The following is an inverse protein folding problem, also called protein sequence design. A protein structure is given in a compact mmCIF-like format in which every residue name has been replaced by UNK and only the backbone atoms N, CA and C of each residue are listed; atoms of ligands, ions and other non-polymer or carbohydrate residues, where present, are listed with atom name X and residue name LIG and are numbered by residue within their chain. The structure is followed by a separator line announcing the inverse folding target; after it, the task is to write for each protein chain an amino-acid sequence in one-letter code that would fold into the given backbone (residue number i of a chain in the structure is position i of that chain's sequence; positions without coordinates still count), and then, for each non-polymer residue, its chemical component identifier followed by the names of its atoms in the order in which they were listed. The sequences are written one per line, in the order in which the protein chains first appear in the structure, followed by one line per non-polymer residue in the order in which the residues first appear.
data_IF_555172742818
#
_entry.id   IF_555172742818
#
_cell.length_a   1.000
_cell.length_b   1.000
_cell.length_c   1.000
_cell.angle_alpha   90.00
_cell.angle_beta   90.00
_cell.angle_gamma   90.00
#
_symmetry.space_group_name_H-M   'P 1'
#
loop_
_entity.id
_entity.type
_entity.pdbx_description
1 polymer ?
#
# COMPACT_ATOMS: atom_id res chain seq x y z
N UNK A 1 18.33 -16.40 -1.75
CA UNK A 1 16.92 -16.95 -2.05
C UNK A 1 16.45 -16.00 -2.80
N UNK A 2 15.87 -16.41 -4.18
CA UNK A 2 14.85 -14.85 -4.65
C UNK A 2 13.99 -15.60 -4.55
N UNK A 3 12.70 -15.12 -3.75
CA UNK A 3 11.36 -15.21 -3.60
C UNK A 3 11.16 -15.50 -4.93
N UNK A 4 9.88 -16.23 -4.99
CA UNK A 4 9.29 -16.66 -6.45
C UNK A 4 8.18 -15.24 -6.55
N UNK A 5 8.30 -14.61 -7.61
CA UNK A 5 7.46 -13.43 -8.17
C UNK A 5 7.86 -12.37 -8.25
N UNK A 6 9.67 -12.13 -7.68
CA UNK A 6 10.15 -11.13 -8.20
C UNK A 6 9.80 -10.38 -9.11
N UNK A 7 10.19 -10.70 -10.16
CA UNK A 7 10.09 -9.69 -11.57
C UNK A 7 8.85 -9.44 -11.33
N UNK A 8 7.37 -10.93 -11.26
CA UNK A 8 5.91 -9.69 -11.17
C UNK A 8 5.67 -8.73 -10.23
N UNK A 9 6.49 -8.84 -8.87
CA UNK A 9 6.30 -7.64 -7.73
C UNK A 9 6.80 -6.45 -8.07
N UNK A 10 8.06 -6.48 -8.98
CA UNK A 10 8.87 -5.37 -9.77
C UNK A 10 7.38 -4.64 -10.46
N UNK A 11 6.89 -5.24 -11.58
CA UNK A 11 5.68 -5.17 -12.43
C UNK A 11 4.71 -3.91 -11.78
N UNK A 12 3.55 -4.91 -10.62
CA UNK A 12 2.90 -4.69 -9.91
C UNK A 12 3.36 -3.20 -9.21
N UNK A 13 4.09 -3.22 -8.56
CA UNK A 13 5.16 -1.86 -7.93
C UNK A 13 4.69 -0.79 -8.67
N UNK A 14 5.65 -1.03 -9.86
CA UNK A 14 5.72 -0.08 -10.80
C UNK A 14 4.18 0.85 -11.08
N UNK A 15 2.76 -0.18 -11.37
CA UNK A 15 2.24 -0.16 -11.74
C UNK A 15 1.32 0.96 -10.38
N UNK A 16 1.40 0.40 -9.15
CA UNK A 16 1.27 1.05 -7.66
C UNK A 16 1.95 2.48 -7.62
N UNK A 17 3.14 2.78 -8.10
CA UNK A 17 3.19 4.08 -8.32
C UNK A 17 3.33 4.73 -9.39
N UNK A 18 3.10 4.42 -10.67
CA UNK A 18 2.20 5.57 -11.68
C UNK A 18 0.23 5.93 -11.02
N UNK A 19 -0.52 4.58 -10.35
CA UNK A 19 -1.45 5.11 -9.31
C UNK A 19 -1.28 6.08 -8.41
N UNK A 20 -0.08 6.14 -7.31
CA UNK A 20 0.49 7.25 -6.66
C UNK A 20 0.88 8.48 -7.71
N UNK A 21 0.85 8.69 -8.89
CA UNK A 21 1.05 10.16 -9.42
C UNK A 21 -0.12 10.83 -9.66
N UNK A 22 -1.46 9.92 -9.79
CA UNK A 22 -2.84 10.53 -9.82
C UNK A 22 -2.92 11.31 -8.81
N UNK A 23 -2.68 11.16 -7.71
CA UNK A 23 -3.19 11.56 -6.52
C UNK A 23 -3.45 13.22 -6.69
N UNK A 24 -4.65 13.58 -6.06
CA UNK A 24 -4.83 14.83 -5.91
C UNK A 24 -3.61 15.40 -5.35
N UNK A 25 -3.33 16.91 -5.43
CA UNK A 25 -1.97 17.70 -4.97
C UNK A 25 -2.66 18.05 -3.06
N UNK A 26 -1.27 17.60 -2.07
CA UNK A 26 -1.82 17.61 -0.76
C UNK A 26 -0.41 18.22 0.28
N UNK A 27 -0.33 19.34 0.49
CA UNK A 27 0.75 19.95 1.20
C UNK A 27 1.22 18.92 2.46
N UNK A 28 0.40 18.23 2.87
CA UNK A 28 0.19 17.55 4.39
C UNK A 28 0.02 15.74 4.27
N UNK A 29 0.37 15.19 3.04
CA UNK A 29 -0.37 13.89 2.78
C UNK A 29 0.73 12.96 2.23
N UNK A 30 1.34 11.76 2.15
CA UNK A 30 0.76 10.96 1.29
C UNK A 30 0.47 10.87 -0.15
N UNK A 31 1.26 10.93 -1.15
CA UNK A 31 1.04 10.28 -2.59
C UNK A 31 0.97 8.85 -2.48
N UNK A 32 0.36 7.69 -1.90
CA UNK A 32 0.27 6.72 -2.10
C UNK A 32 -0.80 5.70 -3.10
N UNK A 33 -0.18 4.94 -4.01
CA UNK A 33 -1.08 4.35 -5.22
C UNK A 33 -0.65 2.52 -4.44
N UNK A 34 -1.82 1.89 -4.72
CA UNK A 34 -1.87 0.54 -4.43
C UNK A 34 -2.65 -0.66 -5.50
N UNK A 35 -2.24 -1.64 -5.51
CA UNK A 35 -2.81 -2.73 -6.58
C UNK A 35 -3.14 -4.12 -5.63
N UNK A 36 -4.34 -4.73 -5.41
CA UNK A 36 -4.86 -5.98 -5.10
C UNK A 36 -4.81 -7.11 -6.45
N UNK A 37 -3.85 -7.89 -5.87
CA UNK A 37 -3.63 -8.67 -7.20
C UNK A 37 -4.31 -10.35 -6.72
N UNK A 38 -5.11 -11.25 -7.67
CA UNK A 38 -5.10 -12.23 -6.99
C UNK A 38 -4.30 -13.12 -7.48
N UNK A 39 -4.20 -14.63 -7.11
CA UNK A 39 -3.27 -15.60 -6.82
C UNK A 39 -3.02 -16.40 -8.35
N UNK A 40 -3.61 -15.56 -9.24
CA UNK A 40 -3.98 -15.87 -10.45
C UNK A 40 -2.74 -15.04 -11.24
N UNK A 41 -2.86 -14.02 -10.71
CA UNK A 41 -1.91 -12.98 -11.11
C UNK A 41 -2.55 -11.62 -12.11
N UNK A 42 -3.83 -11.94 -11.41
CA UNK A 42 -4.95 -10.89 -12.05
C UNK A 42 -5.01 -9.65 -11.79
N UNK A 43 -5.32 -8.05 -11.95
CA UNK A 43 -5.59 -7.18 -10.73
C UNK A 43 -6.72 -7.35 -10.62
N UNK A 44 -7.17 -7.27 -9.47
CA UNK A 44 -8.50 -7.28 -8.83
C UNK A 44 -9.18 -5.79 -8.50
N UNK A 45 -8.10 -5.25 -8.08
CA UNK A 45 -8.76 -3.74 -7.85
C UNK A 45 -7.40 -2.97 -7.59
N UNK A 46 -7.80 -1.84 -7.63
CA UNK A 46 -6.43 -0.53 -7.32
C UNK A 46 -6.84 0.57 -6.68
N UNK A 47 -5.77 1.33 -6.40
CA UNK A 47 -6.55 3.29 -5.94
C UNK A 47 -5.50 3.52 -5.59
N UNK A 48 -5.53 4.68 -5.17
CA UNK A 48 -4.24 5.60 -4.77
C UNK A 48 -4.81 7.19 -3.59
N UNK A 49 -4.47 7.21 -3.36
CA UNK A 49 -4.64 8.40 -2.01
C UNK A 49 -5.76 8.87 -2.91
N UNK A 50 -6.52 9.99 -1.97
CA UNK A 50 -7.65 10.43 -2.35
C UNK A 50 -8.78 10.94 -3.64
N UNK A 51 -8.69 9.62 -4.25
CA UNK A 51 -9.41 9.38 -5.54
C UNK A 51 -10.95 9.52 -4.82
N UNK A 52 -11.15 9.17 -4.00
CA UNK A 52 -12.80 9.27 -4.14
C UNK A 52 -13.14 9.91 -2.64
N UNK A 53 -12.34 10.54 -2.11
CA UNK A 53 -12.62 11.37 -0.92
C UNK A 53 -11.48 11.72 -0.30
N UNK A 54 -11.18 12.72 0.56
CA UNK A 54 -9.79 14.18 0.54
C UNK A 54 -8.84 13.49 1.36
N UNK A 55 -9.52 12.31 2.45
CA UNK A 55 -8.70 11.15 3.20
C UNK A 55 -8.28 9.86 3.47
N UNK A 56 -8.67 9.60 1.85
CA UNK A 56 -8.68 7.82 1.61
C UNK A 56 -7.53 7.62 1.17
N UNK A 57 -6.76 6.28 1.82
CA UNK A 57 -5.44 6.33 1.49
C UNK A 57 -5.60 4.69 0.36
N UNK A 58 -5.03 5.10 -0.71
CA UNK A 58 -4.79 4.09 -1.25
C UNK A 58 -5.27 2.84 -1.12
N UNK A 59 -4.85 2.17 0.01
CA UNK A 59 -5.35 0.64 0.09
C UNK A 59 -6.90 0.66 0.81
N UNK A 60 -6.96 1.33 1.15
CA UNK A 60 -8.76 2.00 1.47
C UNK A 60 -9.53 1.47 0.28
N UNK A 61 -8.98 2.30 -0.57
CA UNK A 61 -9.43 2.91 -1.77
C UNK A 61 -9.46 1.22 -3.06
N UNK A 62 -8.58 0.50 -2.98
CA UNK A 62 -8.41 -0.52 -3.46
C UNK A 62 -9.28 -1.50 -2.80
N UNK A 63 -9.24 -1.81 -1.66
CA UNK A 63 -10.25 -2.63 -1.14
C UNK A 63 -11.53 -2.60 -0.97
N UNK A 64 -12.12 -1.38 -1.39
CA UNK A 64 -13.95 -1.16 -1.35
C UNK A 64 -14.03 -1.22 -2.44
N UNK A 65 -13.38 -1.55 -3.46
CA UNK A 65 -13.94 -1.57 -4.80
C UNK A 65 -14.16 -3.74 -4.97
N UNK A 66 -13.58 -4.38 -3.96
CA UNK A 66 -13.73 -5.97 -3.79
C UNK A 66 -14.90 -6.16 -2.78
N UNK A 67 -15.73 -7.49 -2.60
CA UNK A 67 -16.36 -7.74 -1.77
C UNK A 67 -15.38 -8.69 -0.58
N UNK A 68 -15.63 -7.61 0.63
CA UNK A 68 -14.88 -8.11 1.85
C UNK A 68 -14.87 -9.98 1.75
N UNK A 69 -15.96 -10.91 1.34
CA UNK A 69 -15.90 -12.26 1.30
C UNK A 69 -15.61 -12.49 0.00
N UNK A 70 -14.46 -12.15 -0.87
CA UNK A 70 -14.60 -12.33 -2.16
C UNK A 70 -12.98 -13.58 -1.70
N UNK A 71 -13.45 -15.06 -2.50
CA UNK A 71 -12.43 -15.67 -2.42
C UNK A 71 -11.68 -15.56 -2.97
N UNK A 72 -10.79 -14.77 -4.04
CA UNK A 72 -9.49 -14.89 -4.11
C UNK A 72 -8.67 -13.59 -3.68
N UNK A 73 -9.49 -13.33 -2.74
CA UNK A 73 -8.51 -12.12 -1.47
C UNK A 73 -7.89 -13.10 -0.69
N UNK A 74 -7.98 -14.36 -1.00
CA UNK A 74 -7.62 -15.27 0.47
C UNK A 74 -6.23 -15.97 -0.18
N UNK A 75 -5.86 -15.76 -1.49
CA UNK A 75 -4.71 -15.99 -2.18
C UNK A 75 -3.83 -14.59 -3.10
N UNK A 76 -4.88 -13.64 -2.79
CA UNK A 76 -4.28 -12.56 -3.10
C UNK A 76 -2.85 -11.86 -2.44
N UNK A 77 -2.40 -10.66 -3.00
CA UNK A 77 -1.18 -9.98 -3.14
C UNK A 77 -1.74 -8.43 -3.09
N UNK A 78 -1.42 -7.44 -1.90
CA UNK A 78 -1.56 -6.37 -1.99
C UNK A 78 -0.27 -5.11 -2.02
N UNK A 79 0.00 -4.72 -3.25
CA UNK A 79 1.08 -3.78 -3.45
C UNK A 79 1.12 -2.70 -2.70
N UNK A 80 1.31 -1.67 -1.82
CA UNK A 80 1.79 -0.46 -1.79
C UNK A 80 2.74 0.18 -2.05
N UNK A 81 2.89 1.58 -2.54
CA UNK A 81 4.15 2.54 -2.65
C UNK A 81 4.61 2.67 -1.52
N UNK A 82 3.99 2.59 -0.26
CA UNK A 82 4.26 2.97 1.50
C UNK A 82 3.68 2.35 2.68
N UNK A 83 4.49 2.00 3.16
CA UNK A 83 3.88 0.87 4.22
C UNK A 83 2.56 1.46 4.54
N UNK A 84 1.45 0.08 5.04
CA UNK A 84 0.28 0.08 5.37
C UNK A 84 0.32 0.79 7.06
N UNK A 85 -0.54 1.97 6.97
CA UNK A 85 -0.75 2.90 8.39
C UNK A 85 -1.07 1.44 9.62
N UNK A 86 -0.57 1.93 10.72
CA UNK A 86 -1.23 1.00 11.77
C UNK A 86 -2.10 1.69 13.03
N UNK A 87 -2.13 3.20 12.42
CA UNK A 87 -2.68 4.03 13.38
C UNK A 87 -3.41 5.59 12.64
N UNK A 88 -4.36 5.86 12.75
CA UNK A 88 -5.21 6.83 11.73
C UNK A 88 -5.83 7.66 12.52
N UNK A 89 -6.21 9.12 11.83
CA UNK A 89 -6.60 9.96 12.94
C UNK A 89 -8.15 9.36 13.13
N UNK A 90 -8.95 9.80 14.04
CA UNK A 90 -10.88 9.65 14.23
C UNK A 90 -11.09 8.04 13.82
N UNK A 91 -11.85 7.63 13.83
CA UNK A 91 -12.57 6.65 13.95
C UNK A 91 -12.95 5.61 13.29
N UNK A 92 -11.47 6.27 12.08
CA UNK A 92 -11.19 5.03 10.91
C UNK A 92 -10.56 4.06 11.15
N UNK A 93 -10.62 2.86 10.52
CA UNK A 93 -9.85 1.68 10.88
C UNK A 93 -8.60 1.85 10.42
N UNK A 94 -7.54 1.57 10.50
CA UNK A 94 -6.03 1.44 9.82
C UNK A 94 -6.15 0.47 8.78
N UNK A 95 -4.87 0.32 7.36
CA UNK A 95 -4.85 0.47 6.39
C UNK A 95 -4.45 -1.39 7.01
N UNK A 96 -3.77 -1.16 8.02
CA UNK A 96 -2.99 -2.59 8.45
C UNK A 96 -4.26 -3.59 8.79
N UNK A 97 -4.75 -2.77 9.47
CA UNK A 97 -6.77 -3.19 9.69
C UNK A 97 -7.20 -4.20 9.08
N UNK A 98 -7.49 -3.35 7.96
CA UNK A 98 -7.98 -3.19 6.56
C UNK A 98 -7.84 -4.78 6.01
N UNK A 99 -6.31 -4.95 5.76
CA UNK A 99 -5.95 -5.82 4.89
C UNK A 99 -6.11 -7.13 5.93
N UNK A 100 -5.90 -6.91 7.00
CA UNK A 100 -6.22 -8.40 8.07
C UNK A 100 -7.36 -8.92 7.96
N UNK A 101 -8.39 -7.81 8.34
CA UNK A 101 -9.93 -8.46 7.70
C UNK A 101 -10.59 -8.62 6.62
N UNK A 102 -9.79 -8.29 5.46
CA UNK A 102 -9.89 -8.94 3.80
C UNK A 102 -9.16 -10.52 4.03
N UNK A 103 -8.60 -10.90 4.96
CA UNK A 103 -7.41 -11.76 5.02
C UNK A 103 -6.71 -12.19 3.59
N UNK A 104 -5.61 -10.91 3.06
CA UNK A 104 -4.80 -11.03 2.39
C UNK A 104 -3.88 -11.51 2.85
N UNK A 105 -3.35 -12.17 2.57
CA UNK A 105 -1.73 -13.09 3.34
C UNK A 105 -0.63 -12.77 2.96
N UNK A 106 -0.08 -11.83 1.71
CA UNK A 106 1.02 -10.83 1.52
C UNK A 106 0.57 -9.50 0.80
N UNK A 107 1.93 -9.04 1.24
CA UNK A 107 2.20 -7.45 1.50
C UNK A 107 3.03 -6.94 0.92
N UNK A 108 3.00 -6.43 -0.14
CA UNK A 108 4.90 -5.92 -0.73
C UNK A 108 4.54 -4.39 -0.46
N UNK A 109 5.66 -3.78 -0.28
CA UNK A 109 5.98 -2.67 0.07
C UNK A 109 7.55 -2.11 -0.69
N UNK A 110 6.98 -0.32 -1.27
CA UNK A 110 8.14 0.09 -1.90
C UNK A 110 9.03 0.83 -0.61
N UNK A 111 8.26 1.65 -0.17
CA UNK A 111 8.83 2.18 0.94
C UNK A 111 8.31 2.37 2.42
N UNK A 112 9.04 2.20 3.22
CA UNK A 112 8.53 1.85 4.46
C UNK A 112 8.73 3.71 5.31
N UNK A 113 7.71 3.52 6.15
CA UNK A 113 7.54 4.98 6.06
C UNK A 113 8.35 5.81 7.07
N UNK A 114 9.24 6.86 6.45
CA UNK A 114 10.09 7.62 7.67
C UNK A 114 9.47 8.05 9.03
N UNK A 115 10.08 8.31 9.94
CA UNK A 115 9.62 8.51 11.14
C UNK A 115 8.46 9.92 11.03
N UNK A 116 8.65 10.93 10.23
CA UNK A 116 9.21 12.17 9.58
C UNK A 116 7.60 12.48 10.30
N UNK A 117 6.35 11.62 10.12
CA UNK A 117 5.07 11.84 10.36
C UNK A 117 4.31 11.39 11.54
N UNK A 118 4.97 9.93 11.43
CA UNK A 118 4.55 8.99 12.74
C UNK A 118 5.81 8.59 13.08
N UNK A 119 5.48 8.46 15.12
CA UNK A 119 6.65 8.24 15.54
C UNK A 119 6.96 6.45 15.62
N UNK A 120 5.80 5.93 15.68
CA UNK A 120 5.50 4.56 15.53
C UNK A 120 4.91 3.57 14.68
N UNK A 121 5.00 4.20 13.42
CA UNK A 121 4.19 3.10 12.34
C UNK A 121 4.61 2.14 12.43
N UNK A 122 3.82 0.74 12.86
CA UNK A 122 4.17 -0.29 13.06
C UNK A 122 3.87 -1.28 12.45
N UNK A 123 2.48 -1.10 11.11
CA UNK A 123 1.74 -1.35 10.33
C UNK A 123 2.48 -2.88 9.66
N UNK A 124 3.67 -2.49 9.60
CA UNK A 124 4.84 -4.21 9.14
C UNK A 124 4.73 -4.66 10.20
N UNK A 125 5.12 -4.33 11.25
CA UNK A 125 4.87 -5.23 12.43
C UNK A 125 3.87 -5.94 12.72
N UNK A 126 2.54 -5.27 13.20
CA UNK A 126 0.85 -5.53 12.95
C UNK A 126 0.83 -7.00 11.97
N UNK A 127 1.12 -6.45 10.83
CA UNK A 127 1.08 -7.53 9.65
C UNK A 127 1.85 -8.67 9.80
N UNK A 128 3.16 -8.69 10.13
CA UNK A 128 4.34 -9.73 10.61
C UNK A 128 3.84 -10.82 11.27
N UNK A 129 3.06 -10.26 12.54
CA UNK A 129 2.94 -10.81 13.82
C UNK A 129 1.94 -11.22 13.83
N UNK A 130 0.87 -11.37 12.68
CA UNK A 130 -0.47 -12.00 12.25
C UNK A 130 -0.30 -12.86 11.67
N UNK A 131 1.04 -13.27 10.93
CA UNK A 131 1.56 -14.13 9.80
C UNK A 131 1.06 -13.75 8.19
N UNK A 132 1.03 -12.39 8.00
CA UNK A 132 1.19 -12.17 6.74
C UNK A 132 2.23 -11.93 6.00
N UNK A 133 2.62 -12.43 4.64
CA UNK A 133 4.23 -12.58 4.46
C UNK A 133 4.34 -11.17 3.60
N UNK A 134 5.45 -10.47 4.33
CA UNK A 134 6.28 -9.34 3.84
C UNK A 134 6.93 -9.25 3.04
N UNK A 135 6.98 -8.48 1.96
CA UNK A 135 7.95 -8.20 0.86
C UNK A 135 8.52 -6.98 0.93
N UNK A 136 9.94 -6.48 0.90
CA UNK A 136 10.23 -4.76 0.60
C UNK A 136 11.18 -5.02 -0.52
N UNK A 137 10.97 -3.69 -1.43
CA UNK A 137 11.49 -3.62 -2.92
C UNK A 137 12.17 -2.50 -2.81
N UNK A 138 13.59 -2.58 -2.07
CA UNK A 138 14.31 -1.79 -1.64
C UNK A 138 14.68 -1.13 -3.46
N UNK A 139 14.81 -1.23 -4.43
CA UNK A 139 15.06 -0.92 -5.42
C UNK A 139 14.09 0.21 -6.07
N UNK A 140 12.74 -0.01 -5.46
CA UNK A 140 12.03 0.75 -6.00
C UNK A 140 11.98 2.38 -4.89
N UNK A 141 12.25 2.18 -3.83
CA UNK A 141 12.11 2.84 -3.05
C UNK A 141 12.30 4.61 -3.34
N UNK A 142 13.14 4.83 -4.13
CA UNK A 142 13.18 6.34 -4.50
C UNK A 142 12.47 6.23 -5.31
N UNK A 143 12.04 5.50 -6.56
CA UNK A 143 10.71 5.97 -7.42
C UNK A 143 9.03 6.06 -6.38
N UNK A 144 8.67 5.38 -5.40
CA UNK A 144 7.88 5.68 -5.01
C UNK A 144 8.36 6.79 -4.14
N UNK A 145 9.44 7.48 -3.33
CA UNK A 145 9.87 8.57 -2.87
C UNK A 145 9.97 9.99 -3.57
N UNK A 146 10.29 9.67 -5.25
CA UNK A 146 10.23 10.78 -5.75
C UNK A 146 8.52 11.50 -6.28
N UNK A 147 7.55 10.70 -5.84
CA UNK A 147 6.03 10.98 -6.06
C UNK A 147 5.94 11.96 -4.84
N UNK A 148 6.43 11.70 -3.66
CA UNK A 148 6.11 12.67 -2.38
C UNK A 148 7.42 13.93 -2.15
N UNK A 149 7.88 14.25 -3.36
CA UNK A 149 9.19 15.34 -2.99
C UNK A 149 8.31 16.86 -2.87
N UNK A 150 6.90 16.74 -3.40
CA UNK A 150 5.97 18.03 -2.82
C UNK A 150 6.08 17.76 -1.38
N UNK A 151 6.30 16.66 0.06
CA UNK A 151 6.26 16.64 1.29
C UNK A 151 7.39 17.49 1.96
N UNK A 152 8.70 17.41 0.93
CA UNK A 152 9.49 17.38 1.59
C UNK A 152 10.57 18.70 1.34
N UNK A 153 9.87 19.86 0.47
CA UNK A 153 10.29 21.45 0.40
C UNK A 153 10.96 21.37 -0.97
N UNK A 154 10.96 21.65 -1.81
CA UNK A 154 12.46 22.14 -2.97
C UNK A 154 13.26 22.99 -2.07
N UNK A 155 14.16 22.67 -1.54
CA UNK A 155 14.96 23.36 -1.20
C UNK A 155 15.74 24.59 -2.23
#
# INVERSE_FOLDING_TARGET
MYAPHRDEDLRWMRRAIDLARLCPPAAGAYSVGAVIVGGDGIELASGYSRETGPRDHAEEVALAQVAQADPQLAEATIYSTLEPCSQRSASRTPCATRILKAGIPRVVIAWREPSLFVADCVGYEQLAAAGVVLVELPELTSAAKQVNDHLFGSS
#
